data_IF_744921538741
#
_entry.id   IF_744921538741
#
_cell.length_a   1.000
_cell.length_b   1.000
_cell.length_c   1.000
_cell.angle_alpha   90.00
_cell.angle_beta   90.00
_cell.angle_gamma   90.00
#
_symmetry.space_group_name_H-M   'P 1'
#
loop_
_entity.id
_entity.type
_entity.pdbx_description
1 polymer ?
#
# COMPACT_ATOMS: atom_id res chain seq x y z
N UNK A 1 11.70 10.82 -6.87
CA UNK A 1 11.78 10.03 -5.76
C UNK A 1 10.66 10.34 -4.46
N UNK A 2 10.61 11.32 -4.16
CA UNK A 2 10.07 11.60 -2.78
C UNK A 2 8.48 11.91 -3.12
N UNK A 3 8.37 12.83 -4.69
CA UNK A 3 6.79 12.69 -4.98
C UNK A 3 6.07 10.94 -5.38
N UNK A 4 6.99 10.37 -5.76
CA UNK A 4 6.64 8.88 -5.45
C UNK A 4 6.43 8.49 -4.48
N UNK A 5 7.18 8.64 -3.52
CA UNK A 5 7.16 7.32 -2.07
C UNK A 5 5.54 8.76 -1.27
N UNK A 6 5.43 9.70 -1.81
CA UNK A 6 4.19 10.68 -0.99
C UNK A 6 3.21 10.05 -1.60
N UNK A 7 3.22 10.05 -3.00
CA UNK A 7 1.98 9.42 -3.70
C UNK A 7 1.41 8.42 -3.45
N UNK A 8 2.34 7.21 -3.03
CA UNK A 8 2.49 5.81 -2.86
C UNK A 8 1.79 5.84 -0.84
N UNK A 9 1.95 6.59 -0.03
CA UNK A 9 1.58 6.98 0.89
C UNK A 9 0.40 7.26 0.62
N UNK A 10 -0.36 8.29 -0.09
CA UNK A 10 -1.61 8.78 -0.40
C UNK A 10 -2.49 7.75 -1.29
N UNK A 11 -2.10 6.70 -1.98
CA UNK A 11 -2.84 5.66 -2.04
C UNK A 11 -2.62 4.33 -1.32
N UNK A 12 -2.38 4.56 -0.37
CA UNK A 12 -2.32 3.32 0.65
C UNK A 12 -1.29 1.74 0.09
N UNK A 13 -0.26 2.46 -1.01
CA UNK A 13 0.19 1.46 -1.98
C UNK A 13 0.78 0.12 -1.33
N UNK A 14 1.43 -0.56 -2.32
CA UNK A 14 1.59 -1.82 -2.12
C UNK A 14 3.34 -1.58 -1.30
N UNK A 15 3.63 -3.03 -0.19
CA UNK A 15 4.62 -3.13 0.09
C UNK A 15 5.77 -3.28 -0.59
N UNK A 16 5.74 -3.97 -2.21
CA UNK A 16 6.73 -4.27 -3.05
C UNK A 16 6.75 -2.65 -3.74
N UNK A 17 6.60 -1.38 -3.13
CA UNK A 17 7.31 -0.35 -3.33
C UNK A 17 8.77 0.09 -2.71
N UNK A 18 8.58 -0.47 -1.48
CA UNK A 18 9.58 -0.16 -0.66
C UNK A 18 11.06 -1.13 -1.08
N UNK A 19 10.54 -2.06 -2.31
CA UNK A 19 12.10 -2.61 -3.04
C UNK A 19 12.20 -2.10 -4.11
N UNK A 20 11.24 -2.10 -4.88
CA UNK A 20 11.33 -1.48 -6.11
C UNK A 20 11.85 -0.01 -6.62
N UNK A 21 11.08 1.25 -5.29
CA UNK A 21 11.68 2.42 -6.02
C UNK A 21 13.28 3.17 -5.37
N UNK A 22 13.55 1.75 -4.19
CA UNK A 22 14.97 1.88 -4.10
C UNK A 22 15.73 1.36 -5.35
N UNK A 23 15.52 0.03 -5.61
CA UNK A 23 16.11 -0.63 -6.19
C UNK A 23 16.28 0.61 -8.10
N UNK A 24 15.17 1.10 -8.26
CA UNK A 24 14.98 1.93 -9.66
C UNK A 24 15.99 3.29 -9.00
N UNK A 25 15.66 3.85 -8.09
CA UNK A 25 16.84 4.96 -7.40
C UNK A 25 18.29 4.85 -7.47
N UNK A 26 18.74 3.75 -6.93
CA UNK A 26 20.21 2.71 -6.94
C UNK A 26 20.58 3.01 -8.29
N UNK A 27 19.70 2.77 -9.75
CA UNK A 27 20.47 2.74 -10.90
C UNK A 27 20.85 4.23 -11.17
N UNK A 28 20.07 5.27 -10.34
CA UNK A 28 20.54 6.53 -10.71
C UNK A 28 21.54 7.35 -9.69
N UNK A 29 22.27 6.42 -8.76
CA UNK A 29 23.03 6.78 -7.90
C UNK A 29 22.71 7.67 -6.58
N UNK A 30 21.13 7.11 -6.55
CA UNK A 30 20.50 7.93 -5.49
C UNK A 30 20.06 6.74 -4.17
N UNK A 31 20.48 6.95 -3.04
CA UNK A 31 20.12 5.78 -2.39
C UNK A 31 18.79 6.29 -1.07
N UNK A 32 17.93 5.59 -1.60
CA UNK A 32 16.73 5.60 -0.63
C UNK A 32 16.62 4.50 0.60
N UNK A 33 16.34 4.57 2.04
CA UNK A 33 16.20 3.74 2.82
C UNK A 33 14.80 3.54 3.13
N UNK A 34 14.82 2.43 3.65
CA UNK A 34 13.27 2.26 4.79
C UNK A 34 13.53 3.79 5.99
N UNK A 35 13.86 4.36 6.08
CA UNK A 35 13.91 5.81 7.20
C UNK A 35 13.41 6.85 6.11
N UNK A 36 14.03 6.99 4.88
CA UNK A 36 13.26 7.75 4.03
C UNK A 36 11.88 7.55 4.02
N UNK A 37 11.12 6.00 3.82
CA UNK A 37 9.94 5.88 3.57
C UNK A 37 9.06 6.16 5.25
N UNK A 38 9.64 5.80 5.80
CA UNK A 38 8.72 5.98 7.14
C UNK A 38 8.89 7.03 7.51
N UNK A 39 9.81 8.42 7.30
CA UNK A 39 10.02 9.68 7.54
C UNK A 39 8.71 10.41 6.95
N UNK A 40 8.37 10.01 5.11
CA UNK A 40 7.50 10.34 4.69
C UNK A 40 6.54 10.36 4.88
N UNK A 41 6.25 8.87 5.33
CA UNK A 41 4.65 8.41 5.47
C UNK A 41 3.99 8.80 6.68
N UNK A 42 5.01 9.27 7.35
CA UNK A 42 4.57 9.92 8.99
C UNK A 42 4.03 10.61 8.87
N UNK A 43 4.41 11.79 7.82
CA UNK A 43 3.88 13.12 7.51
C UNK A 43 2.91 13.24 6.21
N UNK A 44 2.61 12.36 5.57
CA UNK A 44 1.56 12.02 5.23
C UNK A 44 0.25 11.31 5.41
N UNK A 45 -1.31 11.79 4.49
CA UNK A 45 -2.53 11.41 4.64
C UNK A 45 -2.71 10.42 3.49
N UNK A 46 -3.39 9.26 3.81
CA UNK A 46 -4.04 8.65 2.96
C UNK A 46 -5.43 8.86 2.57
N UNK A 47 -5.81 8.89 1.53
CA UNK A 47 -6.68 9.62 0.64
C UNK A 47 -7.93 8.15 0.27
N UNK A 48 -7.27 7.52 -0.25
CA UNK A 48 -8.07 6.46 -1.39
C UNK A 48 -8.35 5.24 -0.70
N UNK A 49 -10.06 5.30 -0.91
CA UNK A 49 -10.87 4.23 -0.43
C UNK A 49 -11.11 3.16 -1.04
N UNK A 50 -10.29 2.61 -1.51
CA UNK A 50 -10.41 1.33 -2.55
C UNK A 50 -9.64 -0.39 -1.91
N UNK A 51 -10.29 -0.99 -2.06
CA UNK A 51 -9.68 -2.73 -1.98
C UNK A 51 -8.21 -2.40 -2.21
N UNK A 52 -7.44 -3.41 -1.04
CA UNK A 52 -8.01 -4.13 0.24
C UNK A 52 -8.34 -3.20 1.40
N UNK A 53 -7.48 -2.49 1.39
CA UNK A 53 -7.94 -1.43 2.73
C UNK A 53 -8.90 -0.63 2.63
N UNK A 54 -9.49 -0.35 1.68
CA UNK A 54 -10.97 0.48 1.37
C UNK A 54 -12.21 -0.58 0.73
N UNK A 55 -13.26 0.51 0.42
CA UNK A 55 -14.45 -0.29 0.15
C UNK A 55 -14.58 -0.49 -1.08
N UNK A 56 -14.21 0.69 -2.11
CA UNK A 56 -14.76 0.22 -3.94
C UNK A 56 -13.09 -0.83 -4.34
N UNK A 57 -13.48 -0.84 -5.45
CA UNK A 57 -12.63 -1.73 -6.77
C UNK A 57 -12.01 -0.71 -6.90
N UNK A 58 -10.77 -1.31 -7.71
CA UNK A 58 -9.69 -0.50 -8.31
C UNK A 58 -10.40 0.16 -9.42
N UNK A 59 -11.40 -0.10 -10.04
CA UNK A 59 -11.52 0.31 -11.35
C UNK A 59 -12.03 1.56 -10.91
N UNK A 60 -12.59 2.00 -10.13
CA UNK A 60 -13.70 3.15 -9.56
C UNK A 60 -11.90 4.40 -9.38
N UNK A 61 -11.05 3.47 -8.83
CA UNK A 61 -10.09 4.82 -8.69
C UNK A 61 -9.59 5.33 -10.27
N UNK A 62 -9.83 4.66 -11.05
CA UNK A 62 -9.26 5.44 -12.37
C UNK A 62 -10.54 6.03 -12.67
N UNK A 63 -11.87 5.68 -12.49
CA UNK A 63 -12.98 6.47 -12.74
C UNK A 63 -13.51 7.97 -12.14
N UNK A 64 -12.23 8.13 -10.91
CA UNK A 64 -12.23 9.30 -9.89
C UNK A 64 -11.18 10.39 -10.50
N UNK A 65 -9.90 9.64 -11.50
CA UNK A 65 -8.89 10.53 -12.03
C UNK A 65 -7.91 10.04 -11.70
N UNK A 66 -7.33 9.07 -11.37
CA UNK A 66 -6.36 7.94 -10.98
C UNK A 66 -5.06 8.70 -10.09
N UNK A 67 -3.93 8.67 -10.28
CA UNK A 67 -3.22 9.39 -9.46
C UNK A 67 -2.77 10.50 -9.88
N UNK A 68 -2.91 11.18 -10.92
CA UNK A 68 -3.00 12.82 -11.18
C UNK A 68 -4.00 13.59 -10.28
N UNK A 69 -5.39 12.75 -9.94
CA UNK A 69 -6.46 13.39 -8.95
C UNK A 69 -5.68 13.13 -7.58
N UNK A 70 -5.31 12.06 -7.10
CA UNK A 70 -4.45 12.15 -5.88
C UNK A 70 -2.84 13.16 -5.99
N UNK A 71 -2.50 13.24 -6.81
CA UNK A 71 -1.26 14.74 -7.22
C UNK A 71 -1.34 15.76 -7.02
N UNK A 72 -3.35 16.31 -7.53
CA UNK A 72 -3.95 17.29 -7.20
C UNK A 72 -4.69 17.40 -5.62
N UNK A 73 -4.22 16.40 -4.78
CA UNK A 73 -5.03 16.39 -3.50
C UNK A 73 -3.99 16.74 -2.65
N UNK A 74 -2.52 16.76 -2.93
CA UNK A 74 -1.69 16.32 -2.43
C UNK A 74 -0.19 17.54 -2.49
N UNK A 75 -0.74 18.24 -3.88
CA UNK A 75 0.16 19.01 -3.88
C UNK A 75 0.78 19.92 -3.60
N UNK A 76 0.42 20.61 -2.46
CA UNK A 76 1.18 21.30 -1.85
C UNK A 76 2.50 20.76 -1.24
N UNK A 77 2.66 19.63 -0.89
CA UNK A 77 3.14 18.62 0.01
C UNK A 77 4.64 18.01 -1.40
N UNK A 78 3.87 18.07 -2.47
CA UNK A 78 4.87 17.87 -3.69
C UNK A 78 5.86 18.98 -4.09
N UNK A 79 6.60 18.09 -4.83
CA UNK A 79 7.93 18.93 -5.38
C UNK A 79 7.71 19.05 -6.95
N UNK A 80 6.43 20.19 -7.35
CA UNK A 80 5.88 20.52 -8.43
C UNK A 80 6.92 21.47 -9.51
N UNK A 81 8.22 21.50 -9.24
CA UNK A 81 9.02 22.16 -9.79
C UNK A 81 10.14 20.83 -10.76
N UNK A 82 9.93 19.84 -9.71
CA UNK A 82 10.28 18.14 -10.28
C UNK A 82 10.09 17.85 -11.73
N UNK A 83 11.43 17.75 -12.76
CA UNK A 83 11.75 17.76 -14.00
C UNK A 83 10.74 16.38 -13.93
N UNK A 84 10.18 16.11 -15.48
CA UNK A 84 9.33 14.52 -15.75
C UNK A 84 9.86 14.00 -16.97
N UNK A 85 9.46 13.09 -17.22
CA UNK A 85 9.99 12.25 -18.66
C UNK A 85 9.05 12.83 -19.52
N UNK A 86 8.18 13.88 -19.79
CA UNK A 86 8.21 14.78 -21.02
C UNK A 86 8.13 15.72 -20.97
N UNK A 87 9.49 15.86 -20.97
CA UNK A 87 10.22 17.53 -20.12
C UNK A 87 9.55 18.55 -20.17
N UNK A 88 8.51 18.27 -19.02
CA UNK A 88 7.87 19.17 -18.33
C UNK A 88 8.06 19.06 -16.64
N UNK A 89 7.97 20.24 -16.17
CA UNK A 89 7.59 19.80 -14.53
C UNK A 89 6.56 18.85 -14.36
N UNK A 90 6.47 18.29 -12.82
CA UNK A 90 5.05 18.10 -12.58
C UNK A 90 4.15 18.66 -12.52
N UNK A 91 3.85 19.92 -12.33
CA UNK A 91 3.50 20.89 -12.08
C UNK A 91 2.33 21.44 -13.47
N UNK A 92 3.73 21.58 -14.65
CA UNK A 92 3.08 21.81 -15.80
C UNK A 92 2.45 20.96 -16.23
N UNK A 93 2.74 19.15 -16.19
CA UNK A 93 2.02 18.62 -16.50
C UNK A 93 0.35 18.07 -15.82
N UNK A 94 0.45 18.69 -14.65
CA UNK A 94 -0.92 18.54 -13.62
C UNK A 94 -2.01 19.47 -14.57
N UNK A 95 -1.44 21.01 -14.51
CA UNK A 95 -2.08 22.06 -14.94
C UNK A 95 -2.34 21.62 -16.80
N UNK A 96 -1.87 21.38 -17.60
CA UNK A 96 -1.89 20.80 -18.85
C UNK A 96 -3.48 19.50 -18.69
N UNK A 97 -3.51 18.64 -17.70
CA UNK A 97 -4.51 17.39 -17.37
C UNK A 97 -5.98 18.53 -16.90
N UNK A 98 -5.47 19.64 -16.40
CA UNK A 98 -6.65 20.65 -16.14
C UNK A 98 -7.09 20.82 -17.57
N UNK A 99 -6.59 21.51 -18.76
CA UNK A 99 -6.78 22.21 -19.52
C UNK A 99 -7.16 20.84 -20.68
N UNK A 100 -6.55 20.19 -20.75
CA UNK A 100 -7.05 19.06 -21.89
C UNK A 100 -9.00 18.52 -21.63
N UNK A 101 -9.06 18.57 -20.31
CA UNK A 101 -10.45 18.22 -20.25
C UNK A 101 -10.33 16.56 -19.61
N UNK A 102 -8.98 16.14 -19.01
CA UNK A 102 -9.08 14.98 -18.36
C UNK A 102 -10.01 14.67 -17.35
N UNK A 103 -10.12 15.60 -16.81
CA UNK A 103 -11.19 15.70 -15.56
C UNK A 103 -12.08 14.96 -15.70
N UNK A 104 -12.76 15.95 -16.40
CA UNK A 104 -14.29 16.25 -16.70
C UNK A 104 -14.11 14.89 -17.85
N UNK A 105 -13.53 14.10 -18.40
CA UNK A 105 -13.64 12.88 -18.93
C UNK A 105 -13.68 11.80 -17.84
N UNK A 106 -13.03 12.27 -16.58
CA UNK A 106 -13.54 10.75 -15.55
C UNK A 106 -14.64 10.80 -15.08
N UNK A 107 -15.09 12.11 -15.00
CA UNK A 107 -16.32 12.48 -14.52
C UNK A 107 -17.36 11.90 -15.06
N UNK A 108 -17.26 11.76 -16.37
CA UNK A 108 -18.21 11.35 -17.08
C UNK A 108 -17.93 9.65 -17.35
N UNK A 109 -16.86 9.19 -16.97
CA UNK A 109 -16.78 7.18 -16.80
C UNK A 109 -17.39 7.25 -15.40
N UNK A 110 -17.57 8.00 -14.51
CA UNK A 110 -17.45 7.81 -13.41
C UNK A 110 -18.63 7.33 -13.02
N UNK A 111 -19.85 8.79 -13.52
CA UNK A 111 -21.55 8.54 -13.69
C UNK A 111 -21.86 7.58 -14.96
N UNK A 112 -21.19 7.05 -15.87
CA UNK A 112 -21.53 5.88 -16.55
C UNK A 112 -21.57 4.51 -15.70
N UNK A 113 -20.30 4.40 -14.68
CA UNK A 113 -20.10 3.21 -14.09
C UNK A 113 -21.33 3.27 -13.10
N UNK A 114 -21.76 4.76 -12.35
CA UNK A 114 -22.60 4.54 -11.12
C UNK A 114 -23.73 4.08 -12.09
N UNK A 115 -24.39 4.43 -13.45
CA UNK A 115 -25.30 3.98 -14.12
C UNK A 115 -25.47 2.47 -14.03
N UNK A 116 -24.06 2.21 -14.55
CA UNK A 116 -24.33 0.12 -14.64
C UNK A 116 -24.57 -0.05 -13.36
N UNK A 117 -23.67 0.46 -12.21
CA UNK A 117 -23.87 -0.25 -11.15
C UNK A 117 -25.18 -0.14 -9.88
N UNK A 118 -25.80 0.76 -10.08
CA UNK A 118 -27.26 1.45 -9.52
C UNK A 118 -26.30 2.04 -8.47
N UNK A 119 -24.72 2.85 -8.85
CA UNK A 119 -24.25 3.53 -7.83
C UNK A 119 -24.62 5.14 -7.93
N UNK A 120 -24.34 6.22 -6.66
CA UNK A 120 -24.34 7.73 -7.14
C UNK A 120 -22.79 8.27 -6.32
N UNK A 121 -21.94 7.53 -6.67
CA UNK A 121 -20.36 7.73 -6.42
C UNK A 121 -19.95 9.81 -6.84
N UNK A 122 -19.55 10.21 -6.16
CA UNK A 122 -18.48 11.02 -6.52
C UNK A 122 -17.12 11.14 -6.49
N UNK A 123 -16.26 11.82 -6.89
CA UNK A 123 -15.01 11.20 -6.94
C UNK A 123 -14.32 11.71 -5.07
N UNK A 124 -15.11 11.93 -4.50
CA UNK A 124 -14.54 12.44 -2.84
C UNK A 124 -15.04 11.21 -2.25
N UNK A 125 -15.85 10.48 -2.48
CA UNK A 125 -16.26 9.51 -1.64
C UNK A 125 -15.14 8.01 -2.18
N UNK A 126 -14.19 7.65 -3.19
CA UNK A 126 -13.46 7.19 -3.64
C UNK A 126 -12.02 7.65 -3.47
N UNK A 127 -12.12 9.54 -3.84
CA UNK A 127 -10.53 10.15 -3.14
C UNK A 127 -10.58 10.68 -2.80
N UNK A 128 -10.59 10.96 -0.98
CA UNK A 128 -10.67 11.98 0.12
C UNK A 128 -10.21 13.03 -0.22
N UNK A 129 -10.77 14.14 0.19
CA UNK A 129 -9.91 15.26 0.41
C UNK A 129 -9.06 15.22 1.16
N UNK A 130 -8.04 15.78 1.00
CA UNK A 130 -6.80 15.86 2.14
C UNK A 130 -6.86 16.81 3.31
N UNK A 131 -7.84 17.52 3.86
CA UNK A 131 -8.61 17.77 5.37
C UNK A 131 -9.68 16.67 5.99
N UNK A 132 -9.89 15.89 4.65
CA UNK A 132 -11.00 14.84 5.34
C UNK A 132 -10.27 13.13 5.05
N UNK A 133 -9.26 13.03 5.22
CA UNK A 133 -8.41 11.86 4.65
C UNK A 133 -8.75 10.79 5.69
N UNK A 134 -8.54 9.38 5.24
CA UNK A 134 -8.50 8.28 5.69
C UNK A 134 -8.19 8.08 7.17
N UNK A 135 -7.33 8.44 6.94
CA UNK A 135 -5.94 8.41 7.98
C UNK A 135 -4.99 8.98 7.60
N UNK A 136 -3.88 9.97 9.07
CA UNK A 136 -3.06 10.20 9.25
C UNK A 136 -1.70 9.05 9.19
N UNK A 137 -0.60 9.78 8.98
CA UNK A 137 1.29 8.06 9.16
C UNK A 137 0.61 7.64 7.55
N UNK A 138 0.34 7.90 6.60
CA UNK A 138 0.60 7.31 5.28
C UNK A 138 -0.22 5.86 6.13
N UNK A 139 0.25 4.80 4.78
CA UNK A 139 0.04 3.27 4.99
C UNK A 139 0.81 2.64 4.89
N UNK A 140 2.44 2.72 5.57
CA UNK A 140 3.61 1.89 6.15
C UNK A 140 4.24 2.60 7.06
N UNK A 141 4.65 1.40 7.93
CA UNK A 141 5.30 1.51 8.93
C UNK A 141 6.57 0.72 8.80
N UNK A 142 7.60 2.02 9.55
CA UNK A 142 9.25 0.63 9.49
C UNK A 142 9.36 0.17 10.81
N UNK A 143 9.13 -0.91 10.83
CA UNK A 143 9.23 -1.21 12.67
C UNK A 143 10.76 -1.63 12.68
N UNK A 144 11.22 -1.58 13.88
CA UNK A 144 12.39 -1.81 14.40
C UNK A 144 12.46 -2.47 15.15
N UNK A 145 12.99 -3.50 16.38
CA UNK A 145 13.34 -4.51 17.30
C UNK A 145 14.46 -5.29 17.34
N UNK A 146 14.59 -6.55 19.00
CA UNK A 146 15.37 -7.21 18.48
C UNK A 146 15.46 -8.40 17.26
N UNK A 147 14.44 -8.61 16.72
CA UNK A 147 13.71 -9.59 15.92
C UNK A 147 14.22 -9.04 14.55
N UNK A 148 14.26 -8.07 14.65
CA UNK A 148 14.44 -7.24 12.84
C UNK A 148 15.09 -5.78 13.23
N UNK A 149 16.33 -6.29 13.40
CA UNK A 149 17.13 -4.39 13.92
C UNK A 149 17.58 -3.76 13.13
N UNK A 150 17.49 -4.22 11.57
CA UNK A 150 17.59 -3.74 10.31
C UNK A 150 15.96 -2.62 10.07
N UNK A 151 15.19 -3.43 10.21
CA UNK A 151 13.83 -2.98 10.22
C UNK A 151 13.14 -4.43 9.51
N UNK A 152 11.72 -3.80 9.54
CA UNK A 152 10.49 -4.89 8.93
C UNK A 152 9.84 -3.59 8.39
N UNK A 153 8.64 -4.48 7.51
CA UNK A 153 8.00 -3.36 7.03
C UNK A 153 6.49 -3.91 7.22
N UNK A 154 5.54 -3.23 7.61
CA UNK A 154 4.37 -3.44 7.44
C UNK A 154 3.06 -2.17 7.37
N UNK A 155 2.19 -2.88 6.35
CA UNK A 155 0.92 -1.78 6.08
C UNK A 155 0.11 -1.88 6.88
N UNK A 156 0.39 -0.78 7.97
CA UNK A 156 -0.38 -0.89 9.29
C UNK A 156 -2.51 -0.57 8.91
N UNK A 157 -2.55 0.19 7.64
CA UNK A 157 -3.79 0.59 7.75
C UNK A 157 -4.97 -1.06 7.41
N UNK A 158 -3.86 -2.37 7.22
CA UNK A 158 -4.83 -3.24 7.01
C UNK A 158 -4.70 -4.38 8.25
N UNK A 159 -4.07 -3.75 9.12
CA UNK A 159 -3.78 -4.56 10.62
C UNK A 159 -4.47 -4.20 11.41
N UNK A 160 -5.70 -4.97 12.30
CA UNK A 160 -6.40 -4.66 13.06
C UNK A 160 -5.60 -4.12 14.34
N UNK A 161 -6.29 -3.19 14.77
CA UNK A 161 -5.96 -2.12 15.87
C UNK A 161 -5.34 -2.97 16.99
N UNK A 162 -6.15 -4.61 17.28
CA UNK A 162 -6.12 -5.16 18.23
C UNK A 162 -4.75 -5.60 18.30
N UNK A 163 -4.06 -5.87 16.80
CA UNK A 163 -3.08 -6.50 16.59
C UNK A 163 -1.52 -5.09 16.81
N UNK A 164 -1.74 -4.19 16.92
CA UNK A 164 -0.85 -3.61 17.12
C UNK A 164 0.07 -3.85 18.14
N UNK A 165 -0.51 -4.39 19.35
CA UNK A 165 0.02 -5.07 20.68
C UNK A 165 -0.58 -5.70 21.18
N UNK A 166 0.31 -7.00 20.68
CA UNK A 166 0.27 -8.46 21.37
C UNK A 166 1.12 -9.16 21.72
N UNK A 167 0.77 -10.36 21.98
CA UNK A 167 1.85 -11.92 22.74
C UNK A 167 1.42 -12.74 22.11
N UNK A 168 2.41 -12.85 21.21
CA UNK A 168 1.59 -14.43 20.42
C UNK A 168 3.09 -15.23 20.35
N UNK A 169 2.23 -16.88 20.12
CA UNK A 169 2.92 -18.16 20.16
C UNK A 169 3.97 -18.01 18.53
N UNK A 170 5.48 -18.24 18.71
CA UNK A 170 6.23 -18.17 17.80
C UNK A 170 5.90 -19.59 17.48
N UNK A 171 5.38 -19.38 15.68
CA UNK A 171 5.06 -20.93 14.54
C UNK A 171 6.44 -20.35 13.61
N UNK A 172 7.55 -21.37 13.86
CA UNK A 172 8.48 -21.17 12.14
C UNK A 172 8.24 -22.36 11.13
N UNK A 173 8.40 -21.69 10.45
CA UNK A 173 8.18 -22.69 9.42
C UNK A 173 9.35 -22.51 8.06
N UNK A 174 10.02 -23.16 7.44
CA UNK A 174 10.99 -23.23 6.49
C UNK A 174 10.35 -23.12 5.03
N UNK A 175 9.50 -23.68 4.28
CA UNK A 175 8.99 -22.86 3.00
C UNK A 175 7.61 -22.43 3.61
N UNK A 176 6.85 -22.09 2.26
CA UNK A 176 6.02 -21.25 2.25
C UNK A 176 4.72 -23.00 2.44
N UNK A 177 5.20 -23.74 1.62
CA UNK A 177 4.31 -25.26 1.58
C UNK A 177 4.04 -25.47 2.85
N UNK A 178 5.25 -25.85 3.55
CA UNK A 178 4.69 -26.41 4.95
C UNK A 178 4.28 -25.67 6.00
N UNK A 179 4.13 -24.24 5.61
CA UNK A 179 3.07 -23.15 6.29
C UNK A 179 1.10 -23.84 5.71
N UNK A 180 1.64 -23.97 4.09
CA UNK A 180 0.07 -23.80 4.40
C UNK A 180 -0.53 -25.47 4.65
N UNK A 181 0.47 -26.27 4.39
CA UNK A 181 0.40 -27.61 4.98
C UNK A 181 -0.36 -27.33 6.38
N UNK A 182 0.37 -26.64 7.44
CA UNK A 182 0.24 -26.50 8.85
C UNK A 182 -1.12 -25.90 9.11
N UNK A 183 -1.75 -24.84 7.99
CA UNK A 183 -3.08 -23.69 8.35
C UNK A 183 -3.87 -24.74 7.97
N UNK A 184 -4.12 -25.67 6.79
CA UNK A 184 -4.72 -26.69 5.86
C UNK A 184 -5.04 -27.86 7.34
N UNK A 185 -4.32 -28.08 7.89
CA UNK A 185 -4.03 -29.01 9.02
C UNK A 185 -5.01 -28.82 10.31
N UNK A 186 -4.98 -27.09 10.43
CA UNK A 186 -5.66 -26.66 11.74
C UNK A 186 -4.19 -26.82 12.97
N UNK A 187 -3.11 -26.63 12.18
CA UNK A 187 -1.88 -26.92 13.23
C UNK A 187 -1.37 -25.40 13.83
N UNK A 188 -2.01 -24.45 13.24
CA UNK A 188 -1.95 -23.03 13.46
C UNK A 188 -2.78 -22.82 13.87
N UNK A 189 -2.76 -21.87 15.23
CA UNK A 189 -4.06 -21.02 16.08
C UNK A 189 -4.10 -19.45 16.14
N UNK A 190 -5.19 -19.34 16.63
CA UNK A 190 -5.67 -18.16 17.08
C UNK A 190 -4.84 -17.56 18.21
N UNK A 191 -3.55 -16.65 17.91
CA UNK A 191 -2.53 -16.00 18.65
C UNK A 191 -1.58 -16.74 18.66
N UNK A 192 -1.63 -17.29 17.40
CA UNK A 192 0.55 -17.61 16.84
C UNK A 192 0.92 -16.21 15.90
N UNK A 193 2.13 -16.42 16.08
CA UNK A 193 2.76 -15.99 14.80
C UNK A 193 3.66 -16.61 14.08
N UNK A 194 3.59 -16.43 13.11
CA UNK A 194 3.88 -17.54 11.98
C UNK A 194 5.36 -17.11 11.02
N UNK A 195 5.82 -17.58 10.90
CA UNK A 195 7.45 -17.19 10.25
C UNK A 195 7.65 -17.91 9.63
N UNK A 196 7.86 -17.68 8.17
CA UNK A 196 7.91 -18.43 7.21
C UNK A 196 9.54 -18.10 6.49
N UNK A 197 10.47 -18.86 6.79
CA UNK A 197 11.71 -18.52 6.61
C UNK A 197 12.53 -19.08 5.24
N UNK A 198 13.47 -18.76 4.79
CA UNK A 198 14.52 -18.91 3.42
C UNK A 198 14.13 -18.61 2.62
N UNK A 199 12.68 -17.42 2.38
CA UNK A 199 11.81 -17.13 1.10
C UNK A 199 12.08 -15.74 0.35
N UNK A 200 13.32 -15.15 1.33
CA UNK A 200 14.07 -14.21 0.99
C UNK A 200 14.73 -13.77 -0.28
N UNK A 201 15.22 -12.53 -0.83
CA UNK A 201 15.89 -12.81 -1.98
C UNK A 201 17.11 -13.97 -2.76
N UNK A 202 18.07 -14.75 -1.57
CA UNK A 202 18.86 -15.41 -1.79
C UNK A 202 18.61 -16.85 -1.34
N UNK A 203 17.79 -17.08 -0.62
CA UNK A 203 16.30 -18.47 -0.46
C UNK A 203 16.14 -18.67 -1.41
N UNK A 204 14.62 -18.34 -1.58
CA UNK A 204 14.11 -18.80 -3.46
C UNK A 204 13.62 -17.54 -3.84
N UNK A 205 14.26 -16.57 -3.63
CA UNK A 205 13.91 -15.33 -4.80
C UNK A 205 12.64 -14.55 -4.32
N UNK A 206 12.51 -14.84 -3.01
CA UNK A 206 11.09 -13.91 -2.89
C UNK A 206 10.39 -13.65 -3.16
N UNK A 207 9.62 -14.70 -3.58
CA UNK A 207 7.93 -14.95 -3.78
C UNK A 207 7.25 -14.36 -3.19
N UNK A 208 6.02 -14.37 -3.92
CA UNK A 208 4.92 -13.18 -2.74
C UNK A 208 4.13 -14.62 -2.21
N UNK A 209 4.50 -14.41 -0.72
CA UNK A 209 3.28 -15.31 0.19
C UNK A 209 1.55 -15.27 -0.25
N UNK A 210 1.56 -15.10 -1.50
CA UNK A 210 -0.25 -14.88 -1.87
C UNK A 210 -1.56 -16.40 -1.54
N UNK A 211 -0.59 -17.30 -1.20
CA UNK A 211 -1.27 -18.70 -1.14
C UNK A 211 -1.30 -18.69 0.23
N UNK A 212 -0.50 -18.33 1.04
CA UNK A 212 -0.29 -18.61 2.66
C UNK A 212 -1.30 -17.73 2.83
N UNK A 213 -1.37 -16.46 2.45
CA UNK A 213 -2.39 -15.17 2.88
C UNK A 213 -3.59 -15.81 2.18
N UNK A 214 -4.25 -16.39 1.77
CA UNK A 214 -5.39 -16.91 1.24
C UNK A 214 -5.55 -18.17 2.05
N UNK A 215 -4.84 -18.87 2.50
CA UNK A 215 -5.16 -19.97 3.47
C UNK A 215 -5.05 -19.94 4.64
N UNK A 216 -4.75 -18.65 5.40
CA UNK A 216 -5.15 -18.19 6.14
C UNK A 216 -6.34 -16.77 6.63
N UNK A 217 -6.70 -16.30 5.17
CA UNK A 217 -8.16 -15.80 5.32
C UNK A 217 -9.25 -15.96 5.13
N UNK A 218 -8.84 -17.42 4.56
CA UNK A 218 -9.76 -18.23 4.50
C UNK A 218 -10.86 -18.74 5.96
N UNK A 219 -10.35 -18.54 7.07
CA UNK A 219 -10.57 -18.22 8.07
C UNK A 219 -10.57 -16.95 8.92
N UNK A 220 -11.86 -16.48 9.25
CA UNK A 220 -12.02 -14.99 9.26
C UNK A 220 -11.56 -15.03 10.95
N UNK A 221 -11.55 -15.91 11.50
CA UNK A 221 -10.89 -15.41 13.04
C UNK A 221 -9.21 -16.23 13.35
N UNK A 222 -8.60 -16.93 12.11
CA UNK A 222 -7.03 -16.79 12.16
C UNK A 222 -6.53 -15.67 11.48
N UNK A 223 -7.21 -15.35 10.46
CA UNK A 223 -6.84 -14.34 9.62
C UNK A 223 -7.04 -13.02 10.43
N UNK A 224 -7.40 -12.39 11.78
CA UNK A 224 -7.72 -11.26 12.55
C UNK A 224 -6.45 -11.78 13.60
N UNK A 225 -5.93 -12.88 14.06
CA UNK A 225 -5.51 -13.11 15.36
C UNK A 225 -4.59 -13.52 15.17
N UNK A 226 -3.63 -13.54 14.58
CA UNK A 226 -2.07 -13.97 13.95
C UNK A 226 -1.15 -12.60 13.49
N UNK A 227 -0.44 -13.24 13.31
CA UNK A 227 1.09 -12.47 12.96
C UNK A 227 1.52 -13.60 11.94
N UNK A 228 1.51 -12.65 10.53
CA UNK A 228 2.17 -13.51 9.27
C UNK A 228 3.60 -12.84 9.12
N UNK A 229 4.64 -13.30 9.51
CA UNK A 229 6.13 -12.73 9.31
C UNK A 229 7.15 -13.64 8.14
N UNK A 230 7.92 -12.76 7.56
CA UNK A 230 8.50 -13.53 6.29
C UNK A 230 10.24 -12.42 5.91
N UNK A 231 10.99 -12.91 5.50
CA UNK A 231 11.80 -12.74 4.99
C UNK A 231 12.33 -12.60 3.33
#
# INVERSE_FOLDING_TARGET
FENAILVHAAVSGSTNCLLHIPAIAHEFGIEISGDTFDRLHRGAHYLLDIRPAGRWPAEFFYYAGGVPAIMEEIKDVLHLDAMTVTGKTLGENLEELKQNGFYERCQEWLQKANKKYGLSLTQQDIIRPYDQALGTDGSIAVLRGNLAPEGAVIKHTACPEEMFSAVLNARPFDSEEECIEAVLRHRVQPGDAVFIRYEGPKGSGMPEMFYTSEAISSDKELGRSIALITD
#
